data_IF_023876483686
#
_entry.id   IF_023876483686
#
_cell.length_a   1.000
_cell.length_b   1.000
_cell.length_c   1.000
_cell.angle_alpha   90.00
_cell.angle_beta   90.00
_cell.angle_gamma   90.00
#
_symmetry.space_group_name_H-M   'P 1'
#
loop_
_entity.id
_entity.type
_entity.pdbx_description
1 polymer ?
#
# COMPACT_ATOMS: atom_id res chain seq x y z
N UNK A 1 -14.25 3.05 3.38
CA UNK A 1 -12.90 3.28 3.46
C UNK A 1 -12.57 5.02 3.30
N UNK A 2 -11.57 5.22 4.55
CA UNK A 2 -11.69 6.65 5.08
C UNK A 2 -10.52 6.92 3.66
N UNK A 3 -10.23 8.47 3.82
CA UNK A 3 -9.32 9.24 2.95
C UNK A 3 -8.10 9.09 3.48
N UNK A 4 -7.19 8.32 2.48
CA UNK A 4 -5.44 8.16 3.37
C UNK A 4 -5.15 6.83 3.05
N UNK A 5 -6.21 5.63 2.98
CA UNK A 5 -5.73 4.59 2.60
C UNK A 5 -4.99 4.35 1.18
N UNK A 6 -3.61 3.53 1.51
CA UNK A 6 -2.80 2.93 0.49
C UNK A 6 -3.72 1.76 0.07
N UNK A 7 -3.59 1.59 -1.34
CA UNK A 7 -3.97 0.50 -1.69
C UNK A 7 -3.27 -0.59 -3.12
N UNK A 8 -2.48 -1.79 -3.44
CA UNK A 8 -2.34 -2.50 -4.42
C UNK A 8 -1.00 -2.52 -3.85
N UNK A 9 -0.74 -2.02 -3.01
CA UNK A 9 1.05 -2.08 -2.50
C UNK A 9 1.53 -3.30 -2.49
N UNK A 10 0.90 -4.54 -2.10
CA UNK A 10 1.66 -5.53 -2.14
C UNK A 10 2.00 -6.07 -3.37
N UNK A 11 1.13 -6.18 -4.50
CA UNK A 11 1.31 -6.27 -5.75
C UNK A 11 2.77 -5.45 -6.52
N UNK A 12 2.60 -3.99 -6.07
CA UNK A 12 3.01 -3.14 -6.24
C UNK A 12 4.53 -3.28 -5.84
N UNK A 13 5.16 -3.88 -4.64
CA UNK A 13 6.45 -4.20 -3.86
C UNK A 13 6.63 -5.66 -4.88
N UNK A 14 5.98 -6.72 -4.72
CA UNK A 14 6.27 -7.88 -5.09
C UNK A 14 6.18 -8.24 -6.41
N UNK A 15 6.28 -7.17 -7.44
CA UNK A 15 6.22 -7.42 -8.73
C UNK A 15 5.00 -8.03 -9.06
N UNK A 16 4.28 -8.92 -8.15
CA UNK A 16 2.75 -9.56 -8.62
C UNK A 16 1.49 -9.36 -9.17
N UNK A 17 1.17 -9.85 -9.44
CA UNK A 17 -0.25 -9.76 -10.10
C UNK A 17 -0.84 -9.57 -8.19
N UNK A 18 -2.21 -8.66 -9.21
CA UNK A 18 -3.33 -7.86 -7.71
C UNK A 18 -3.37 -9.18 -6.91
N UNK A 19 -3.46 -8.83 -5.78
CA UNK A 19 -3.86 -10.22 -4.57
C UNK A 19 -5.45 -9.99 -4.34
N UNK A 20 -5.79 -8.96 -4.64
CA UNK A 20 -7.13 -9.09 -4.27
C UNK A 20 -7.88 -8.00 -5.38
N UNK A 21 -9.48 -8.11 -5.58
CA UNK A 21 -10.48 -7.03 -6.49
C UNK A 21 -10.54 -5.65 -5.45
N UNK A 22 -10.52 -4.69 -5.87
CA UNK A 22 -11.18 -3.99 -5.37
C UNK A 22 -12.61 -2.95 -5.84
N UNK A 23 -13.76 -2.68 -5.21
CA UNK A 23 -14.81 -1.81 -6.05
C UNK A 23 -14.68 -1.21 -5.20
N UNK A 24 -14.97 0.17 -5.53
CA UNK A 24 -15.63 1.19 -5.10
C UNK A 24 -17.13 1.14 -4.50
N UNK A 25 -17.25 1.64 -3.41
CA UNK A 25 -18.77 1.33 -3.06
C UNK A 25 -19.70 2.52 -3.19
N UNK A 26 -18.79 3.98 -3.03
CA UNK A 26 -19.33 5.27 -3.10
C UNK A 26 -18.38 5.85 -3.65
N UNK A 27 -19.00 7.11 -4.60
CA UNK A 27 -17.88 8.00 -5.36
C UNK A 27 -16.51 8.55 -4.73
N UNK A 28 -15.76 7.99 -5.28
CA UNK A 28 -14.51 9.19 -5.04
C UNK A 28 -13.12 8.89 -5.85
N UNK A 29 -12.14 9.90 -5.57
CA UNK A 29 -10.82 10.47 -6.03
C UNK A 29 -9.98 9.46 -5.74
N UNK A 30 -8.69 8.83 -6.65
CA UNK A 30 -8.06 7.71 -6.26
C UNK A 30 -6.56 8.63 -7.11
N UNK A 31 -5.52 8.69 -6.17
CA UNK A 31 -4.03 9.07 -6.88
C UNK A 31 -3.25 8.01 -7.53
N UNK A 32 -3.10 7.59 -8.48
CA UNK A 32 -1.88 6.77 -8.57
C UNK A 32 -0.92 6.87 -8.72
N UNK A 33 -0.24 5.94 -8.08
CA UNK A 33 1.31 6.07 -7.91
C UNK A 33 2.14 5.26 -9.03
N UNK A 34 3.06 4.93 -10.13
CA UNK A 34 3.15 4.36 -11.03
C UNK A 34 4.79 3.70 -10.47
N UNK A 35 5.39 2.80 -10.93
CA UNK A 35 6.83 2.43 -10.67
C UNK A 35 7.44 3.55 -11.58
N UNK A 36 7.26 4.00 -12.74
CA UNK A 36 7.91 5.08 -13.23
C UNK A 36 7.82 6.25 -12.87
N UNK A 37 6.62 6.12 -11.80
CA UNK A 37 6.56 8.11 -10.96
C UNK A 37 7.60 7.56 -9.74
N UNK A 38 7.64 6.32 -9.44
CA UNK A 38 8.02 6.53 -8.11
C UNK A 38 10.03 6.40 -8.09
N UNK A 39 9.80 6.21 -9.33
CA UNK A 39 11.60 5.86 -9.91
C UNK A 39 12.28 7.34 -10.17
N UNK A 40 11.09 8.02 -10.91
CA UNK A 40 11.65 9.24 -11.04
C UNK A 40 11.56 10.36 -9.96
N UNK A 41 10.87 9.83 -9.12
CA UNK A 41 10.71 10.88 -7.88
C UNK A 41 11.96 10.48 -7.08
N UNK A 42 12.91 9.53 -7.31
CA UNK A 42 13.82 8.89 -6.52
C UNK A 42 14.78 9.22 -7.14
N UNK A 43 14.84 10.01 -8.74
CA UNK A 43 15.70 10.67 -9.50
C UNK A 43 16.06 12.61 -9.05
N UNK A 44 14.70 12.86 -8.91
CA UNK A 44 14.24 14.31 -8.70
C UNK A 44 14.49 14.74 -7.30
N UNK A 45 13.95 14.05 -6.05
CA UNK A 45 13.92 14.47 -5.09
C UNK A 45 13.72 12.45 -3.91
N UNK A 46 14.83 12.61 -4.00
CA UNK A 46 15.18 11.12 -2.78
C UNK A 46 14.16 11.19 -1.16
N UNK A 47 14.20 12.21 -1.08
CA UNK A 47 14.31 12.21 0.41
C UNK A 47 12.10 12.40 0.22
N UNK A 48 11.22 12.78 -0.91
CA UNK A 48 9.97 12.60 -1.03
C UNK A 48 9.42 10.95 -1.41
N UNK A 49 10.57 10.41 -2.38
CA UNK A 49 10.53 8.91 -2.44
C UNK A 49 10.43 8.04 -1.10
N UNK A 50 11.65 8.47 -0.68
CA UNK A 50 11.85 7.98 1.30
C UNK A 50 10.68 7.85 1.28
N UNK A 51 9.81 9.30 2.20
CA UNK A 51 8.78 9.30 2.21
C UNK A 51 7.60 8.20 2.20
N UNK A 52 7.49 8.07 1.19
CA UNK A 52 6.79 7.40 0.49
C UNK A 52 6.85 5.85 1.04
N UNK A 53 7.99 5.41 0.28
CA UNK A 53 8.82 4.09 0.75
C UNK A 53 8.30 3.59 2.66
N UNK A 54 8.87 4.59 3.01
CA UNK A 54 8.23 4.75 5.21
C UNK A 54 7.05 4.13 5.08
N UNK A 55 6.08 5.52 4.29
CA UNK A 55 4.52 5.15 4.64
C UNK A 55 3.95 3.63 4.31
N UNK A 56 4.50 2.97 2.73
CA UNK A 56 4.04 1.84 2.70
C UNK A 56 4.83 1.16 3.65
N UNK A 57 5.59 1.01 3.86
CA UNK A 57 6.07 -0.01 4.70
C UNK A 57 5.68 0.01 6.29
N UNK A 58 5.07 1.08 7.04
CA UNK A 58 3.83 1.37 7.87
C UNK A 58 2.91 0.86 7.64
N UNK A 59 2.25 1.25 6.48
CA UNK A 59 1.10 0.59 6.35
C UNK A 59 1.03 -0.99 6.05
N UNK A 60 1.69 -1.73 5.61
CA UNK A 60 2.07 -3.03 5.59
C UNK A 60 2.11 -3.47 6.94
N UNK A 61 2.91 -3.01 7.70
CA UNK A 61 3.77 -3.60 9.07
C UNK A 61 2.20 -3.27 10.13
N UNK A 62 1.54 -2.61 10.34
CA UNK A 62 0.02 -2.37 10.82
C UNK A 62 -0.86 -3.41 10.42
N UNK A 63 -0.87 -4.00 8.82
CA UNK A 63 -1.84 -4.44 8.57
C UNK A 63 -1.71 -6.38 8.79
N UNK A 64 -0.23 -6.35 8.55
CA UNK A 64 0.60 -7.71 8.93
C UNK A 64 0.35 -7.89 10.57
N UNK A 65 0.49 -6.80 11.20
CA UNK A 65 0.21 -7.17 12.56
C UNK A 65 -1.37 -7.51 12.84
N UNK A 66 -2.30 -7.00 12.36
CA UNK A 66 -3.94 -7.24 12.54
C UNK A 66 -4.13 -8.28 12.11
N UNK A 67 -3.51 -8.47 10.63
CA UNK A 67 -3.80 -9.92 9.95
C UNK A 67 -2.85 -11.25 11.01
N UNK A 68 -1.86 -10.98 11.50
CA UNK A 68 -1.27 -11.80 12.92
C UNK A 68 -2.10 -12.28 13.94
N UNK A 69 -2.51 -11.30 14.24
CA UNK A 69 -3.09 -11.29 15.81
C UNK A 69 -4.65 -12.23 15.27
N UNK A 70 -5.59 -12.03 14.52
CA UNK A 70 -6.98 -12.04 14.09
C UNK A 70 -6.57 -13.65 13.32
N UNK A 71 -5.44 -14.34 12.97
CA UNK A 71 -5.33 -15.81 12.71
C UNK A 71 -4.92 -16.34 14.01
N UNK A 72 -4.18 -15.84 14.80
CA UNK A 72 -4.07 -16.53 16.24
C UNK A 72 -5.07 -16.41 16.92
N UNK A 73 -6.34 -16.00 17.52
CA UNK A 73 -7.46 -15.36 18.15
C UNK A 73 -8.33 -16.94 16.95
N UNK A 74 -8.06 -17.62 15.94
CA UNK A 74 -9.06 -18.60 15.63
C UNK A 74 -8.25 -19.60 15.36
N UNK A 75 -6.81 -19.83 15.54
CA UNK A 75 -6.17 -21.04 15.60
C UNK A 75 -6.17 -21.51 17.54
N UNK A 76 -6.15 -20.73 18.06
CA UNK A 76 -6.24 -20.69 19.51
C UNK A 76 -7.66 -21.11 20.44
#
# INVERSE_FOLDING_TARGET
>A
MTAGVVIGEVGFYLGEARSASIVATEAGVLQRLSHESLRRMGSEDPQTATAVHVLIASILSERLSTTNQLVRELVD
#
